data_IF_344776426067
#
_entry.id   IF_344776426067
#
_cell.length_a   1.000
_cell.length_b   1.000
_cell.length_c   1.000
_cell.angle_alpha   90.00
_cell.angle_beta   90.00
_cell.angle_gamma   90.00
#
_symmetry.space_group_name_H-M   'P 1'
#
loop_
_entity.id
_entity.type
_entity.pdbx_description
1 polymer ?
#
# COMPACT_ATOMS: atom_id res chain seq x y z
N UNK A 1 12.66 60.42 -37.37
CA UNK A 1 12.00 59.89 -36.72
C UNK A 1 13.16 58.18 -36.15
N UNK A 2 13.75 58.64 -35.36
CA UNK A 2 14.41 57.41 -35.23
C UNK A 2 14.27 56.93 -33.92
N UNK A 3 13.64 55.35 -34.44
CA UNK A 3 13.23 54.49 -32.75
C UNK A 3 14.41 53.84 -32.17
N UNK A 4 15.10 54.19 -30.97
CA UNK A 4 15.94 53.52 -29.82
C UNK A 4 15.15 52.61 -29.35
N UNK A 5 15.67 51.72 -29.59
CA UNK A 5 15.25 50.27 -28.46
C UNK A 5 14.95 50.10 -26.91
N UNK A 6 13.61 50.44 -26.14
CA UNK A 6 14.17 50.75 -24.73
C UNK A 6 14.96 49.56 -24.15
N UNK A 7 16.16 49.84 -23.52
CA UNK A 7 16.56 49.11 -22.49
C UNK A 7 15.21 47.56 -21.84
N UNK A 8 15.57 46.71 -22.08
CA UNK A 8 15.07 45.50 -21.40
C UNK A 8 15.78 45.55 -19.67
N UNK A 9 14.16 45.62 -18.94
CA UNK A 9 14.84 45.56 -17.70
C UNK A 9 15.55 44.16 -17.22
N UNK A 10 16.18 43.98 -16.05
CA UNK A 10 17.32 42.47 -15.84
C UNK A 10 15.86 42.36 -14.96
N UNK A 11 15.18 40.82 -15.30
CA UNK A 11 14.45 39.73 -14.79
C UNK A 11 14.96 39.08 -13.47
N UNK A 12 15.02 40.27 -12.58
CA UNK A 12 15.76 39.48 -11.01
C UNK A 12 14.31 38.67 -10.50
N UNK A 13 14.96 36.84 -10.79
CA UNK A 13 14.27 36.40 -10.20
C UNK A 13 13.77 36.08 -8.93
N UNK A 14 13.25 36.54 -7.95
CA UNK A 14 12.94 36.11 -6.28
C UNK A 14 12.90 34.78 -6.03
N UNK A 15 14.18 34.49 -5.35
CA UNK A 15 13.97 33.37 -4.90
C UNK A 15 12.51 32.44 -4.05
N UNK A 16 12.05 31.73 -4.09
CA UNK A 16 11.40 31.31 -3.50
C UNK A 16 11.69 31.06 -2.11
N UNK A 17 10.30 31.31 -1.53
CA UNK A 17 10.65 30.88 0.39
C UNK A 17 11.20 29.12 0.53
N UNK A 18 10.83 28.37 -0.46
CA UNK A 18 11.38 26.71 -0.52
C UNK A 18 13.02 27.01 -0.52
N UNK A 19 13.34 27.81 -2.72
CA UNK A 19 14.09 28.01 -2.67
C UNK A 19 15.34 28.24 -1.80
N UNK A 20 14.85 29.05 -0.71
CA UNK A 20 16.00 30.11 0.21
C UNK A 20 16.03 28.56 1.44
N UNK A 21 15.22 27.81 1.71
CA UNK A 21 15.18 26.57 2.69
C UNK A 21 15.96 25.81 2.44
N UNK A 22 16.01 25.20 1.15
CA UNK A 22 17.04 24.59 0.67
C UNK A 22 18.41 25.03 0.17
N UNK A 23 18.50 26.20 0.10
CA UNK A 23 19.87 26.64 0.74
C UNK A 23 20.36 27.19 1.35
N UNK A 24 19.82 27.25 2.61
CA UNK A 24 19.95 27.29 4.01
C UNK A 24 20.36 26.16 4.29
N UNK A 25 19.48 25.33 4.14
CA UNK A 25 19.75 23.40 4.45
C UNK A 25 21.17 23.09 3.81
N UNK A 26 21.43 23.56 2.94
CA UNK A 26 22.82 23.31 2.16
C UNK A 26 24.08 23.82 3.13
N UNK A 27 24.08 24.75 2.97
CA UNK A 27 25.05 25.78 3.65
C UNK A 27 25.32 25.17 5.43
N UNK A 28 24.37 24.46 6.17
CA UNK A 28 24.30 23.37 7.21
C UNK A 28 24.80 23.03 7.10
N UNK A 29 25.21 22.16 6.07
CA UNK A 29 25.46 20.58 5.89
C UNK A 29 24.83 19.70 6.44
N UNK A 30 23.52 19.82 6.60
CA UNK A 30 22.11 18.80 6.43
C UNK A 30 22.10 17.55 5.48
N UNK A 31 22.74 18.31 3.90
CA UNK A 31 23.04 17.24 2.87
C UNK A 31 23.90 16.63 2.92
N UNK A 32 25.24 17.01 4.04
CA UNK A 32 26.31 16.23 3.61
C UNK A 32 26.78 14.84 4.92
N UNK A 33 27.15 13.62 4.27
CA UNK A 33 26.99 12.36 4.43
C UNK A 33 26.07 11.91 4.94
N UNK A 34 25.15 12.38 3.72
CA UNK A 34 23.88 11.22 4.00
C UNK A 34 23.98 9.60 3.72
N UNK A 35 22.99 9.23 4.15
CA UNK A 35 23.27 7.69 3.87
C UNK A 35 23.42 7.29 2.62
N UNK A 36 24.54 6.81 2.00
CA UNK A 36 24.35 6.38 0.75
C UNK A 36 25.43 7.00 0.15
N UNK A 37 25.94 8.66 0.44
CA UNK A 37 26.51 9.12 -0.24
C UNK A 37 27.98 9.02 -0.35
N UNK A 38 29.02 8.62 -1.76
CA UNK A 38 29.50 7.95 -2.51
C UNK A 38 29.23 6.38 -2.80
N UNK A 39 27.89 5.78 -2.41
CA UNK A 39 27.98 4.59 -2.67
C UNK A 39 27.09 4.33 -3.76
N UNK A 40 27.20 3.19 -4.51
CA UNK A 40 26.25 2.74 -5.76
C UNK A 40 24.56 2.97 -5.44
N UNK A 41 23.70 3.74 -6.37
CA UNK A 41 22.55 3.43 -6.19
C UNK A 41 22.24 1.95 -6.21
N UNK A 42 21.60 1.75 -5.44
CA UNK A 42 21.25 0.04 -5.17
C UNK A 42 20.13 0.08 -6.27
N UNK A 43 20.18 -0.94 -7.12
CA UNK A 43 19.11 -1.40 -8.15
C UNK A 43 18.71 -0.29 -9.23
N UNK A 44 20.36 0.33 -9.23
CA UNK A 44 20.59 1.33 -10.67
C UNK A 44 20.23 0.88 -12.19
N UNK A 45 19.54 0.63 -12.86
CA UNK A 45 19.20 -0.01 -14.29
C UNK A 45 17.90 -1.46 -13.83
N UNK A 46 17.39 -1.35 -12.46
CA UNK A 46 15.40 -2.08 -12.31
C UNK A 46 14.83 -1.55 -13.25
N UNK A 47 14.30 -2.28 -14.55
CA UNK A 47 13.12 -1.45 -15.02
C UNK A 47 11.74 -1.58 -14.48
N UNK A 48 11.87 -2.05 -13.39
CA UNK A 48 10.35 -1.66 -13.03
C UNK A 48 10.01 -0.14 -12.19
N UNK A 49 8.98 0.57 -12.71
CA UNK A 49 8.90 1.68 -12.49
C UNK A 49 8.50 1.86 -10.93
N UNK A 50 8.44 0.90 -10.02
CA UNK A 50 7.64 0.52 -8.98
C UNK A 50 9.02 0.49 -7.83
N UNK A 51 10.30 0.39 -8.44
CA UNK A 51 11.60 0.32 -7.67
C UNK A 51 11.20 1.06 -6.30
N UNK A 52 11.05 2.26 -6.54
CA UNK A 52 11.27 2.99 -5.60
C UNK A 52 10.28 2.68 -4.77
N UNK A 53 9.08 2.70 -4.46
CA UNK A 53 8.34 1.88 -3.79
C UNK A 53 8.73 0.89 -2.89
N UNK A 54 8.79 -0.06 -3.88
CA UNK A 54 9.34 -1.57 -3.03
C UNK A 54 9.87 -1.29 -2.10
N UNK A 55 11.70 -0.45 -2.45
CA UNK A 55 12.91 -0.23 -1.57
C UNK A 55 12.44 0.74 -0.25
N UNK A 56 11.50 1.66 -0.33
CA UNK A 56 10.60 2.43 0.70
C UNK A 56 10.25 1.23 2.09
N UNK A 57 8.97 0.46 0.91
CA UNK A 57 8.47 -0.74 1.49
C UNK A 57 9.74 -1.31 2.33
N UNK A 58 10.40 -1.91 2.39
CA UNK A 58 11.68 -2.59 2.48
C UNK A 58 11.85 -1.92 3.46
N UNK A 59 12.24 -0.42 3.28
CA UNK A 59 13.10 0.63 4.46
C UNK A 59 12.45 0.69 5.39
N UNK A 60 11.09 0.60 5.58
CA UNK A 60 9.89 0.78 6.47
C UNK A 60 9.64 -0.34 6.80
N UNK A 61 9.85 -1.97 6.70
CA UNK A 61 9.55 -2.72 6.98
C UNK A 61 8.45 -3.07 6.79
N UNK A 62 7.63 -2.69 5.85
CA UNK A 62 6.25 -2.93 5.29
C UNK A 62 6.03 -4.37 4.07
N UNK A 63 5.44 -4.68 4.31
CA UNK A 63 4.95 -5.52 2.87
C UNK A 63 4.51 -4.93 1.98
N UNK A 64 4.56 -4.89 0.93
CA UNK A 64 3.88 -4.89 -0.61
C UNK A 64 2.43 -5.33 0.03
N UNK A 65 1.58 -4.09 -0.44
CA UNK A 65 0.29 -4.35 -0.15
C UNK A 65 0.02 -5.91 -1.21
N UNK A 66 -1.03 -6.91 -0.31
CA UNK A 66 -1.49 -7.76 -1.67
C UNK A 66 -2.23 -7.40 -2.67
N UNK A 67 -2.24 -7.72 -3.57
CA UNK A 67 -3.65 -7.79 -4.72
C UNK A 67 -4.52 -8.00 -4.23
N UNK A 68 -5.71 -7.67 -4.43
CA UNK A 68 -7.07 -7.64 -3.80
C UNK A 68 -7.51 -9.25 -3.81
N UNK A 69 -7.00 -10.18 -4.48
CA UNK A 69 -7.63 -11.09 -4.75
C UNK A 69 -6.60 -12.32 -4.00
N UNK A 70 -4.92 -11.60 -3.44
CA UNK A 70 -4.59 -12.45 -2.93
C UNK A 70 -4.36 -12.37 -1.45
N UNK A 71 -5.01 -11.00 -1.11
CA UNK A 71 -6.02 -10.75 0.12
C UNK A 71 -7.15 -11.34 0.68
N UNK A 72 -7.82 -11.35 -0.62
CA UNK A 72 -9.46 -12.07 -0.35
C UNK A 72 -8.88 -13.84 -0.22
N UNK A 73 -8.22 -14.17 -0.85
CA UNK A 73 -7.36 -15.84 -0.74
C UNK A 73 -7.19 -16.13 0.60
N UNK A 74 -6.23 -15.09 1.24
CA UNK A 74 -5.62 -15.42 2.87
C UNK A 74 -6.60 -15.55 3.24
N UNK A 75 -7.49 -14.33 3.58
CA UNK A 75 -8.67 -13.82 4.63
C UNK A 75 -9.82 -15.18 4.30
N UNK A 76 -9.85 -15.63 3.27
CA UNK A 76 -10.67 -17.08 3.14
C UNK A 76 -9.79 -18.26 3.91
N UNK A 77 -8.58 -18.28 3.72
CA UNK A 77 -7.71 -19.59 4.36
C UNK A 77 -7.49 -19.49 5.63
N UNK A 78 -7.54 -18.08 6.23
CA UNK A 78 -7.55 -17.46 7.68
C UNK A 78 -8.76 -17.32 8.37
N UNK A 79 -10.04 -17.69 8.12
CA UNK A 79 -11.39 -17.52 8.06
C UNK A 79 -12.06 -18.04 9.51
N UNK A 80 -11.31 -19.09 10.03
CA UNK A 80 -11.21 -19.38 11.01
C UNK A 80 -10.79 -18.95 12.47
N UNK A 81 -9.43 -18.61 12.09
CA UNK A 81 -8.83 -17.76 12.75
C UNK A 81 -9.45 -16.87 13.51
N UNK A 82 -9.83 -16.04 12.39
CA UNK A 82 -10.55 -14.33 12.21
C UNK A 82 -11.68 -14.65 13.32
N UNK A 83 -12.41 -15.84 12.78
CA UNK A 83 -13.72 -15.68 14.08
C UNK A 83 -13.44 -16.46 15.40
N UNK A 84 -12.50 -16.60 15.78
CA UNK A 84 -11.80 -17.48 17.16
C UNK A 84 -12.43 -16.23 18.38
N UNK A 85 -12.11 -15.42 18.24
CA UNK A 85 -12.29 -14.23 19.04
C UNK A 85 -14.18 -13.68 18.77
N UNK A 86 -14.59 -13.97 18.05
CA UNK A 86 -16.11 -13.19 17.58
C UNK A 86 -17.00 -14.40 18.82
N UNK A 87 -17.85 -13.30 19.35
CA UNK A 87 -18.45 -13.96 20.57
C UNK A 87 -19.67 -14.52 20.30
N UNK A 88 -20.47 -14.19 19.23
CA UNK A 88 -21.73 -14.61 18.89
C UNK A 88 -21.94 -15.16 16.98
N UNK A 89 -22.64 -15.93 17.34
CA UNK A 89 -23.07 -16.28 15.76
C UNK A 89 -23.21 -15.17 14.74
N UNK A 90 -24.31 -14.26 15.46
CA UNK A 90 -24.84 -13.52 14.18
C UNK A 90 -23.52 -12.51 13.73
N UNK A 91 -22.79 -12.39 14.92
CA UNK A 91 -21.98 -11.73 14.60
C UNK A 91 -20.45 -12.21 13.62
N UNK A 92 -20.38 -13.98 13.92
CA UNK A 92 -19.65 -14.57 12.93
C UNK A 92 -19.97 -14.76 11.41
N UNK A 93 -21.56 -15.33 11.43
CA UNK A 93 -22.21 -15.33 10.01
C UNK A 93 -22.05 -13.68 9.39
N UNK A 94 -22.39 -12.77 10.28
CA UNK A 94 -21.89 -11.16 8.99
C UNK A 94 -20.88 -11.26 8.39
N UNK A 95 -19.34 -11.14 9.23
CA UNK A 95 -18.11 -11.55 8.80
C UNK A 95 -17.95 -12.49 7.87
N UNK A 96 -18.27 -13.80 7.41
CA UNK A 96 -18.56 -14.52 6.56
C UNK A 96 -18.99 -14.31 5.18
N UNK A 97 -20.52 -13.22 5.12
CA UNK A 97 -21.03 -13.02 4.15
C UNK A 97 -20.54 -12.01 3.88
N UNK A 98 -20.01 -10.58 4.73
CA UNK A 98 -19.00 -9.65 3.98
C UNK A 98 -17.79 -10.33 3.52
N UNK A 99 -17.17 -10.76 3.92
CA UNK A 99 -16.65 -11.45 3.50
C UNK A 99 -16.33 -12.38 1.60
N UNK A 100 -17.80 -12.72 1.90
CA UNK A 100 -18.32 -13.34 0.19
C UNK A 100 -18.49 -12.55 -0.65
N UNK A 101 -19.66 -11.12 0.12
CA UNK A 101 -19.60 -10.32 -0.72
C UNK A 101 -18.33 -9.42 -1.42
N UNK A 102 -17.46 -9.49 -0.63
CA UNK A 102 -15.96 -8.56 -1.24
C UNK A 102 -15.19 -9.46 -2.17
N UNK A 103 -15.72 -10.86 -2.18
CA UNK A 103 -15.00 -11.81 -3.05
C UNK A 103 -15.81 -11.70 -4.42
N UNK A 104 -17.23 -11.44 -4.16
CA UNK A 104 -17.96 -11.56 -5.79
C UNK A 104 -18.08 -9.87 -5.97
N UNK A 105 -17.52 -9.10 -5.37
CA UNK A 105 -17.61 -7.31 -5.99
C UNK A 105 -15.74 -7.26 -6.70
N UNK A 106 -14.80 -8.57 -6.23
CA UNK A 106 -13.58 -8.53 -7.05
C UNK A 106 -13.39 -9.07 -8.10
N UNK A 107 -14.79 -10.23 -8.22
CA UNK A 107 -14.68 -10.95 -9.44
C UNK A 107 -15.55 -9.78 -10.94
N UNK A 108 -16.20 -9.18 -9.97
CA UNK A 108 -16.69 -8.11 -10.64
C UNK A 108 -16.04 -6.98 -11.60
N UNK A 109 -15.03 -6.74 -11.28
CA UNK A 109 -14.12 -5.48 -11.30
C UNK A 109 -12.66 -6.52 -12.33
N UNK A 110 -13.14 -5.51 -13.46
CA UNK A 110 -12.08 -6.04 -14.73
C UNK A 110 -10.56 -5.47 -14.32
N UNK A 111 -9.99 -5.77 -13.34
CA UNK A 111 -8.50 -5.27 -13.38
C UNK A 111 -7.45 -5.37 -14.10
N UNK A 112 -6.25 -4.53 -14.26
CA UNK A 112 -5.12 -5.03 -15.43
C UNK A 112 -4.54 -5.88 -14.20
N UNK A 113 -4.45 -7.47 -15.27
CA UNK A 113 -3.40 -8.55 -14.80
C UNK A 113 -4.44 -9.43 -14.34
N UNK A 114 -3.52 -10.66 -14.15
CA UNK A 114 -4.27 -12.20 -14.56
C UNK A 114 -5.26 -12.29 -13.48
N UNK A 115 -6.63 -12.61 -13.59
CA UNK A 115 -7.85 -12.93 -12.81
C UNK A 115 -7.53 -14.55 -11.85
N UNK A 116 -7.02 -13.43 -10.48
CA UNK A 116 -6.84 -14.93 -9.53
C UNK A 116 -8.56 -14.92 -8.78
N UNK A 117 -8.51 -16.13 -9.15
CA UNK A 117 -10.70 -16.66 -8.71
C UNK A 117 -10.28 -16.95 -7.56
N UNK A 118 -11.03 -16.34 -6.31
CA UNK A 118 -11.08 -16.70 -5.00
C UNK A 118 -12.76 -17.29 -4.60
N UNK A 119 -12.92 -18.78 -4.08
CA UNK A 119 -14.23 -19.00 -4.17
C UNK A 119 -14.93 -18.26 -3.21
N UNK A 120 -15.73 -18.56 -2.99
CA UNK A 120 -16.71 -18.18 -1.23
C UNK A 120 -17.09 -19.11 -0.91
N UNK A 121 -16.97 -18.78 0.69
CA UNK A 121 -17.41 -20.13 1.63
C UNK A 121 -19.13 -20.42 1.91
N UNK A 122 -18.70 -21.80 2.10
CA UNK A 122 -20.49 -22.33 2.40
C UNK A 122 -20.70 -21.61 4.20
N UNK A 123 -21.37 -20.05 4.53
CA UNK A 123 -21.10 -19.96 5.39
C UNK A 123 -22.19 -20.95 6.54
N UNK A 124 -22.85 -21.73 6.48
CA UNK A 124 -23.32 -22.81 7.51
C UNK A 124 -21.83 -24.00 7.76
N UNK A 125 -21.45 -24.34 6.89
CA UNK A 125 -20.08 -25.06 6.81
C UNK A 125 -19.26 -24.40 8.08
N UNK A 126 -19.00 -23.31 7.67
CA UNK A 126 -17.63 -22.49 8.22
C UNK A 126 -18.27 -21.94 10.09
N UNK A 127 -19.55 -21.65 10.48
CA UNK A 127 -20.07 -21.57 11.21
C UNK A 127 -20.02 -22.84 11.84
N UNK A 128 -20.30 -23.52 11.38
CA UNK A 128 -20.74 -25.46 12.29
C UNK A 128 -18.75 -25.71 12.73
N UNK A 129 -17.74 -25.11 11.83
CA UNK A 129 -16.53 -25.63 12.37
C UNK A 129 -16.46 -24.82 13.58
N UNK A 130 -16.68 -23.49 13.27
CA UNK A 130 -16.86 -22.20 14.49
C UNK A 130 -17.13 -22.38 15.57
N UNK A 131 -18.63 -23.24 15.79
CA UNK A 131 -18.94 -23.63 17.34
C UNK A 131 -18.60 -25.18 17.79
N UNK A 132 -17.58 -26.26 16.88
CA UNK A 132 -16.79 -27.12 17.60
C UNK A 132 -15.83 -27.05 17.65
N UNK A 133 -15.06 -25.63 17.41
CA UNK A 133 -13.97 -25.24 18.20
C UNK A 133 -13.86 -24.18 19.02
N UNK A 134 -15.07 -23.85 19.78
CA UNK A 134 -15.39 -22.79 20.44
C UNK A 134 -15.87 -23.96 22.28
N UNK A 135 -16.81 -24.93 21.40
CA UNK A 135 -16.73 -26.18 22.36
C UNK A 135 -15.57 -26.99 23.00
N UNK A 136 -14.96 -26.71 21.85
CA UNK A 136 -13.43 -28.06 22.06
C UNK A 136 -12.53 -27.06 23.18
N UNK A 137 -12.94 -25.63 22.90
CA UNK A 137 -11.89 -24.63 23.77
C UNK A 137 -12.06 -24.27 25.06
N UNK A 138 -13.89 -24.86 25.13
CA UNK A 138 -14.66 -24.62 26.42
C UNK A 138 -14.58 -25.74 27.46
N UNK A 139 -14.62 -26.97 26.95
CA UNK A 139 -14.48 -28.07 27.82
C UNK A 139 -12.90 -28.34 28.49
#
# INVERSE_FOLDING_TARGET
MSDEPRPRRPQVRFESWIDRQVREAIERGEFDNLPGMGKPIPNLGDRDENWWIKQKLEREGLKPPLPESLALRREREEIQRTLADVPTEERARAIVVDLNERIKESWLRRGEGPMIVVSRLNVDQVIAEWRRRRSAAAG
#
